data_IF_289387396926
#
_entry.id   IF_289387396926
#
_cell.length_a   1.000
_cell.length_b   1.000
_cell.length_c   1.000
_cell.angle_alpha   90.00
_cell.angle_beta   90.00
_cell.angle_gamma   90.00
#
_symmetry.space_group_name_H-M   'P 1'
#
loop_
_entity.id
_entity.type
_entity.pdbx_description
1 polymer ?
#
# COMPACT_ATOMS: atom_id res chain seq x y z
N UNK A 1 -14.05 21.74 -28.58
CA UNK A 1 -15.04 21.82 -27.77
C UNK A 1 -15.80 22.88 -27.42
N UNK A 2 -14.85 24.49 -26.44
CA UNK A 2 -15.18 25.57 -26.45
C UNK A 2 -15.05 26.70 -27.67
N UNK A 3 -14.24 26.45 -28.72
CA UNK A 3 -14.09 27.38 -29.26
C UNK A 3 -14.70 26.69 -30.44
N UNK A 4 -15.30 25.93 -30.96
CA UNK A 4 -16.41 25.62 -31.96
C UNK A 4 -18.07 26.11 -31.25
N UNK A 5 -18.39 25.59 -30.04
CA UNK A 5 -19.57 25.84 -29.20
C UNK A 5 -19.23 27.55 -29.29
N UNK A 6 -18.39 28.02 -28.77
CA UNK A 6 -18.96 29.60 -29.00
C UNK A 6 -18.43 30.09 -30.36
N UNK A 7 -18.12 29.52 -31.07
CA UNK A 7 -17.97 29.72 -32.70
C UNK A 7 -19.86 29.38 -33.52
N UNK A 8 -20.51 28.50 -32.77
CA UNK A 8 -22.05 28.04 -33.15
C UNK A 8 -22.92 29.28 -32.44
N UNK A 9 -22.43 29.53 -31.37
CA UNK A 9 -23.18 30.34 -30.58
C UNK A 9 -23.13 31.78 -31.29
N UNK A 10 -21.89 32.31 -31.48
CA UNK A 10 -21.84 33.50 -32.69
C UNK A 10 -22.81 33.48 -33.67
N UNK A 11 -22.90 31.88 -34.14
CA UNK A 11 -23.56 32.46 -35.56
C UNK A 11 -24.74 31.58 -35.33
N UNK A 12 -25.19 31.75 -34.54
CA UNK A 12 -26.56 31.07 -33.94
C UNK A 12 -27.48 29.61 -34.64
N UNK A 13 -25.85 28.77 -34.25
CA UNK A 13 -26.61 27.16 -35.38
C UNK A 13 -26.43 26.61 -33.79
N UNK A 14 -26.15 27.45 -32.92
CA UNK A 14 -26.41 26.16 -31.34
C UNK A 14 -27.90 25.78 -31.21
N UNK A 15 -27.98 24.63 -31.47
CA UNK A 15 -29.13 24.31 -30.51
C UNK A 15 -29.23 24.36 -28.94
N UNK A 16 -30.41 23.61 -28.47
CA UNK A 16 -30.79 23.22 -27.37
C UNK A 16 -30.93 21.70 -26.87
N UNK A 17 -30.19 21.35 -25.83
CA UNK A 17 -30.59 19.92 -25.28
C UNK A 17 -32.34 19.15 -25.95
N UNK A 18 -32.29 18.24 -26.64
CA UNK A 18 -33.71 17.48 -26.89
C UNK A 18 -33.97 17.20 -25.95
N UNK A 19 -34.74 17.62 -24.61
CA UNK A 19 -35.81 17.54 -23.63
C UNK A 19 -37.27 16.54 -23.40
N UNK A 20 -36.84 15.34 -23.63
CA UNK A 20 -37.82 14.43 -23.89
C UNK A 20 -39.25 14.49 -22.14
N UNK A 21 -38.26 14.79 -20.99
CA UNK A 21 -39.29 15.07 -19.96
C UNK A 21 -39.43 16.65 -19.49
N UNK A 22 -40.72 16.99 -19.94
CA UNK A 22 -40.36 18.36 -18.84
C UNK A 22 -40.56 18.07 -17.38
N UNK A 23 -39.73 18.71 -16.01
CA UNK A 23 -39.81 18.18 -15.13
C UNK A 23 -40.87 19.51 -14.60
N UNK A 24 -41.61 18.66 -13.65
CA UNK A 24 -42.43 19.15 -12.87
C UNK A 24 -41.60 20.50 -11.88
N UNK A 25 -42.11 21.97 -12.15
CA UNK A 25 -41.50 22.64 -11.66
C UNK A 25 -41.70 22.76 -10.08
N UNK A 26 -40.82 22.53 -9.33
CA UNK A 26 -40.54 22.24 -8.05
C UNK A 26 -39.92 23.56 -7.73
N UNK A 27 -40.69 24.56 -7.62
CA UNK A 27 -40.36 26.11 -7.70
C UNK A 27 -40.10 26.29 -5.84
N UNK A 28 -38.66 25.39 -5.37
CA UNK A 28 -38.14 25.86 -4.40
C UNK A 28 -37.52 26.99 -4.64
N UNK A 29 -37.66 27.61 -3.10
CA UNK A 29 -37.60 29.18 -2.80
C UNK A 29 -36.17 29.57 -2.72
N UNK A 30 -35.41 30.06 -3.82
CA UNK A 30 -34.30 30.80 -3.77
C UNK A 30 -33.32 30.88 -2.33
N UNK A 31 -32.86 30.10 -1.61
CA UNK A 31 -32.48 30.12 -0.38
C UNK A 31 -30.95 30.56 -0.49
N UNK A 32 -30.18 31.72 0.66
CA UNK A 32 -28.88 31.63 0.53
C UNK A 32 -28.18 30.29 1.00
N UNK A 33 -29.10 29.26 1.93
CA UNK A 33 -28.17 28.02 1.59
C UNK A 33 -28.19 27.49 0.53
N UNK A 34 -29.60 27.66 -0.35
CA UNK A 34 -28.75 26.84 -2.13
C UNK A 34 -28.32 27.07 -2.52
N UNK A 35 -27.85 28.55 -2.42
CA UNK A 35 -26.57 29.34 -3.33
C UNK A 35 -25.24 28.85 -2.61
N UNK A 36 -25.20 28.79 -1.25
CA UNK A 36 -24.06 28.19 -0.75
C UNK A 36 -24.24 26.57 -1.14
N UNK A 37 -25.11 25.95 -1.38
CA UNK A 37 -24.53 24.21 -1.31
C UNK A 37 -24.20 24.35 -3.37
N UNK A 38 -24.54 25.18 -4.07
CA UNK A 38 -24.31 25.31 -5.27
C UNK A 38 -23.00 25.67 -5.50
N UNK A 39 -22.90 26.47 -4.37
CA UNK A 39 -21.14 27.32 -4.41
C UNK A 39 -20.43 26.29 -3.97
N UNK A 40 -20.80 25.18 -3.16
CA UNK A 40 -19.94 24.31 -2.50
C UNK A 40 -19.11 23.59 -3.28
N UNK A 41 -20.47 23.03 -4.48
CA UNK A 41 -20.05 22.05 -5.31
C UNK A 41 -19.60 22.31 -6.15
N UNK A 42 -19.82 23.91 -6.89
CA UNK A 42 -19.28 24.23 -7.63
C UNK A 42 -17.30 23.99 -7.36
N UNK A 43 -17.19 24.43 -6.06
CA UNK A 43 -15.84 24.44 -5.66
C UNK A 43 -14.91 23.15 -5.91
N UNK A 44 -15.63 21.94 -5.90
CA UNK A 44 -15.01 21.10 -6.24
C UNK A 44 -14.52 20.67 -7.58
N UNK A 45 -14.71 21.33 -8.35
CA UNK A 45 -14.08 21.65 -9.76
C UNK A 45 -12.69 22.24 -9.96
N UNK A 46 -12.34 22.83 -8.53
CA UNK A 46 -11.04 23.40 -8.77
C UNK A 46 -9.76 22.59 -7.93
N UNK A 47 -10.44 21.39 -7.33
CA UNK A 47 -9.66 20.51 -7.00
C UNK A 47 -8.63 19.56 -7.63
N UNK A 48 -7.46 19.24 -7.42
CA UNK A 48 -6.29 18.54 -8.40
C UNK A 48 -5.10 19.80 -7.95
N UNK A 49 -5.56 21.36 -7.83
CA UNK A 49 -4.26 21.99 -7.51
C UNK A 49 -3.57 21.12 -6.90
N UNK A 50 -3.97 20.61 -5.84
CA UNK A 50 -3.05 20.08 -4.87
C UNK A 50 -1.85 19.19 -5.54
N UNK A 51 -2.18 18.15 -6.77
CA UNK A 51 -0.98 17.48 -7.44
C UNK A 51 -0.03 18.21 -7.63
N UNK A 52 0.01 19.42 -7.98
CA UNK A 52 1.32 20.27 -8.32
C UNK A 52 1.77 20.21 -6.78
N UNK A 53 1.23 20.72 -5.78
CA UNK A 53 2.01 20.97 -4.64
C UNK A 53 2.77 19.78 -3.81
N UNK A 54 2.19 18.71 -4.15
CA UNK A 54 2.17 17.75 -3.85
C UNK A 54 3.53 16.81 -4.50
N UNK A 55 3.66 17.06 -6.07
CA UNK A 55 4.72 16.47 -6.76
C UNK A 55 5.93 17.94 -6.93
N UNK A 56 6.31 18.71 -6.06
CA UNK A 56 7.35 19.95 -6.04
C UNK A 56 8.46 19.39 -6.48
N UNK A 57 8.48 18.10 -5.49
CA UNK A 57 9.75 17.21 -5.71
C UNK A 57 10.04 16.89 -7.16
N UNK A 58 9.32 16.88 -8.17
CA UNK A 58 10.04 16.45 -9.10
C UNK A 58 9.72 17.63 -10.45
N UNK A 59 10.27 18.42 -10.00
CA UNK A 59 10.57 19.64 -11.08
C UNK A 59 12.21 20.17 -10.42
N UNK A 60 12.22 20.90 -11.86
CA UNK A 60 13.67 21.12 -11.98
C UNK A 60 13.83 22.17 -11.15
N UNK A 61 15.35 22.10 -10.52
CA UNK A 61 15.86 23.55 -10.03
C UNK A 61 15.72 25.09 -11.20
N UNK A 62 14.93 25.89 -10.32
CA UNK A 62 14.23 26.18 -9.13
C UNK A 62 13.27 26.14 -8.94
N UNK A 63 13.27 25.38 -8.20
CA UNK A 63 11.78 24.26 -8.16
C UNK A 63 10.56 24.74 -7.54
N UNK A 64 10.56 25.72 -6.95
CA UNK A 64 9.41 26.31 -6.77
C UNK A 64 8.78 27.38 -7.41
N UNK A 65 10.25 28.26 -8.26
CA UNK A 65 9.84 29.00 -9.40
C UNK A 65 8.59 28.33 -10.50
N UNK A 66 9.47 26.92 -11.00
CA UNK A 66 8.89 26.61 -12.25
C UNK A 66 7.62 25.61 -11.32
N UNK A 67 7.43 25.04 -10.01
CA UNK A 67 6.27 24.91 -9.43
C UNK A 67 4.80 25.45 -9.83
N UNK A 68 5.09 26.86 -9.38
CA UNK A 68 4.18 28.05 -9.61
C UNK A 68 3.79 28.65 -10.79
N UNK A 69 4.45 28.71 -11.20
CA UNK A 69 4.66 29.13 -12.83
C UNK A 69 3.61 27.54 -13.36
N UNK A 70 3.73 26.91 -13.46
CA UNK A 70 2.70 25.66 -13.97
C UNK A 70 1.47 25.59 -13.20
N UNK A 71 1.53 26.26 -11.55
CA UNK A 71 0.52 26.15 -11.41
C UNK A 71 -0.34 27.13 -11.49
N UNK A 72 0.32 28.10 -11.87
CA UNK A 72 -0.53 29.51 -12.67
C UNK A 72 -1.46 29.16 -14.02
N UNK A 73 -0.69 28.61 -14.73
CA UNK A 73 -1.22 28.63 -16.61
C UNK A 73 -2.07 27.41 -16.21
N UNK A 74 -1.97 25.96 -15.41
CA UNK A 74 -2.76 25.10 -15.19
C UNK A 74 -4.03 26.09 -14.44
N UNK A 75 -3.90 26.71 -13.14
CA UNK A 75 -5.46 27.75 -12.91
C UNK A 75 -6.26 28.50 -13.88
N UNK A 76 -5.30 28.77 -15.03
CA UNK A 76 -6.06 30.24 -15.58
C UNK A 76 -6.50 29.03 -16.67
N UNK A 77 -5.44 28.01 -17.48
CA UNK A 77 -6.98 27.08 -18.35
C UNK A 77 -7.88 26.33 -17.43
N UNK A 78 -7.92 26.04 -16.00
CA UNK A 78 -8.84 25.27 -15.49
C UNK A 78 -10.15 26.62 -15.69
N UNK A 79 -9.87 27.64 -15.17
CA UNK A 79 -10.49 28.75 -14.74
C UNK A 79 -11.70 29.17 -16.48
N UNK A 80 -10.81 28.82 -17.44
CA UNK A 80 -11.29 29.39 -18.60
C UNK A 80 -11.96 28.00 -19.23
N UNK A 81 -11.62 27.26 -18.97
CA UNK A 81 -12.80 26.10 -19.16
C UNK A 81 -13.70 26.03 -18.45
N UNK A 82 -13.51 26.57 -17.40
CA UNK A 82 -14.84 26.09 -16.12
C UNK A 82 -15.89 27.01 -16.47
N UNK A 83 -15.45 27.92 -16.51
CA UNK A 83 -16.53 29.01 -17.12
C UNK A 83 -16.68 29.03 -18.36
N UNK A 84 -16.07 28.67 -19.49
CA UNK A 84 -16.55 28.85 -20.67
C UNK A 84 -17.48 27.28 -21.29
N UNK A 85 -17.64 26.04 -20.15
CA UNK A 85 -17.97 24.86 -20.17
C UNK A 85 -19.42 25.68 -19.44
N UNK A 86 -19.47 26.46 -18.46
CA UNK A 86 -20.69 26.81 -17.91
C UNK A 86 -21.73 27.44 -18.45
N UNK A 87 -21.07 28.69 -19.10
CA UNK A 87 -21.56 29.77 -20.40
C UNK A 87 -22.32 28.88 -21.14
N UNK A 88 -21.53 27.40 -21.90
CA UNK A 88 -22.04 27.16 -23.23
C UNK A 88 -23.34 25.82 -22.58
N UNK A 89 -23.14 25.41 -21.16
CA UNK A 89 -24.25 24.35 -20.60
C UNK A 89 -25.12 25.36 -19.83
N UNK A 90 -25.46 26.64 -19.96
CA UNK A 90 -26.61 27.56 -19.80
C UNK A 90 -27.09 27.65 -20.75
N UNK A 91 -26.89 27.91 -22.43
CA UNK A 91 -26.95 28.60 -23.37
C UNK A 91 -27.24 27.45 -24.15
N UNK A 92 -27.09 26.23 -23.84
CA UNK A 92 -27.25 24.77 -24.32
C UNK A 92 -28.75 24.48 -23.55
N UNK A 93 -29.31 24.90 -22.29
CA UNK A 93 -30.08 24.54 -21.46
C UNK A 93 -29.87 23.02 -20.98
N UNK A 94 -28.71 22.61 -20.67
CA UNK A 94 -28.13 21.50 -20.42
C UNK A 94 -28.98 20.97 -19.30
N UNK A 95 -29.52 19.90 -19.22
CA UNK A 95 -30.65 19.30 -18.12
C UNK A 95 -29.59 18.37 -17.35
N UNK A 96 -29.39 18.59 -15.64
CA UNK A 96 -28.57 17.46 -15.10
C UNK A 96 -29.67 17.18 -13.78
N UNK A 97 -29.54 16.29 -13.70
CA UNK A 97 -30.04 15.36 -12.82
C UNK A 97 -30.45 13.86 -12.20
N UNK A 98 -30.91 13.59 -11.11
CA UNK A 98 -30.71 12.07 -10.42
C UNK A 98 -31.46 11.19 -11.70
N UNK A 99 -31.18 9.74 -11.81
CA UNK A 99 -31.31 9.35 -12.90
C UNK A 99 -31.15 9.49 -14.70
N UNK A 100 -30.44 10.45 -14.69
CA UNK A 100 -29.69 10.92 -16.29
C UNK A 100 -28.60 10.14 -16.64
N UNK A 101 -28.64 8.94 -17.00
CA UNK A 101 -27.64 8.12 -18.25
C UNK A 101 -26.07 9.43 -18.86
N UNK A 102 -26.70 10.28 -19.47
CA UNK A 102 -25.23 11.30 -19.76
C UNK A 102 -24.80 11.89 -18.74
N UNK A 103 -23.69 12.65 -19.00
CA UNK A 103 -22.56 13.83 -18.41
C UNK A 103 -23.23 15.11 -19.45
N UNK A 104 -23.03 16.07 -18.45
CA UNK A 104 -23.09 17.31 -18.87
C UNK A 104 -22.18 17.69 -20.03
N UNK A 105 -20.84 16.95 -20.09
CA UNK A 105 -19.27 16.81 -21.36
C UNK A 105 -20.46 16.14 -22.88
N UNK A 106 -21.18 14.76 -22.43
CA UNK A 106 -21.32 14.23 -23.38
C UNK A 106 -22.63 15.18 -23.79
N UNK A 107 -23.79 15.55 -22.89
CA UNK A 107 -24.78 16.45 -23.58
C UNK A 107 -24.22 17.72 -24.62
N UNK A 108 -23.20 18.52 -23.73
CA UNK A 108 -22.85 19.23 -24.93
C UNK A 108 -22.50 19.15 -26.24
N UNK A 109 -21.24 17.85 -25.67
CA UNK A 109 -20.76 17.20 -27.10
C UNK A 109 -21.74 17.13 -28.40
N UNK A 110 -22.44 16.04 -27.71
CA UNK A 110 -23.71 15.55 -28.48
C UNK A 110 -24.91 16.89 -29.05
N UNK A 111 -24.55 17.87 -28.53
CA UNK A 111 -25.48 19.30 -28.94
C UNK A 111 -24.64 19.84 -30.10
N UNK A 112 -23.07 20.14 -30.14
CA UNK A 112 -22.42 20.73 -30.98
C UNK A 112 -21.98 19.87 -31.63
N UNK A 113 -21.77 18.52 -31.88
CA UNK A 113 -21.11 17.79 -32.85
C UNK A 113 -22.47 16.89 -33.14
N UNK A 114 -23.72 16.16 -32.87
CA UNK A 114 -24.47 15.19 -32.91
C UNK A 114 -23.89 14.04 -32.69
N UNK A 115 -24.19 12.70 -33.42
CA UNK A 115 -23.94 11.62 -33.40
C UNK A 115 -22.75 11.63 -34.02
N UNK A 116 -21.41 12.39 -33.94
CA UNK A 116 -19.88 12.30 -35.07
C UNK A 116 -19.13 11.93 -34.53
N UNK A 117 -18.23 11.22 -35.11
CA UNK A 117 -16.71 11.06 -34.61
C UNK A 117 -16.26 11.80 -33.46
N UNK A 118 -16.36 12.91 -34.02
CA UNK A 118 -16.17 14.47 -33.04
C UNK A 118 -16.84 13.90 -31.98
N UNK A 119 -17.85 13.43 -31.59
CA UNK A 119 -18.40 12.96 -30.12
C UNK A 119 -17.85 12.10 -29.74
N UNK A 120 -17.40 10.68 -30.62
CA UNK A 120 -16.98 9.74 -29.43
C UNK A 120 -15.42 9.96 -29.59
N UNK A 121 -14.73 11.17 -29.98
CA UNK A 121 -13.28 11.50 -29.74
C UNK A 121 -13.54 12.61 -28.33
N UNK A 122 -14.47 13.35 -28.17
CA UNK A 122 -14.48 14.02 -27.27
C UNK A 122 -15.19 13.08 -26.00
N UNK A 123 -15.64 11.68 -25.76
CA UNK A 123 -15.52 10.75 -25.00
C UNK A 123 -14.41 10.47 -24.59
N UNK A 124 -14.05 9.68 -25.54
CA UNK A 124 -13.03 9.06 -25.24
C UNK A 124 -11.29 9.62 -24.48
N UNK A 125 -11.74 10.77 -25.42
CA UNK A 125 -10.67 11.71 -24.31
C UNK A 125 -11.05 12.45 -23.26
N UNK A 126 -12.15 12.77 -22.52
CA UNK A 126 -12.67 12.68 -21.62
C UNK A 126 -12.36 11.41 -20.52
N UNK A 127 -12.45 10.24 -21.05
CA UNK A 127 -12.32 9.09 -19.96
C UNK A 127 -11.01 9.01 -20.20
N UNK A 128 -9.81 9.11 -20.99
CA UNK A 128 -8.13 8.96 -21.13
C UNK A 128 -7.91 9.68 -19.47
N UNK A 129 -8.20 11.37 -19.76
CA UNK A 129 -8.25 12.19 -18.71
C UNK A 129 -8.11 11.71 -17.72
N UNK A 130 -10.02 11.19 -17.05
CA UNK A 130 -10.32 10.84 -15.89
C UNK A 130 -9.55 9.06 -15.56
N UNK A 131 -8.79 8.99 -16.06
CA UNK A 131 -7.95 7.29 -16.10
C UNK A 131 -6.96 8.06 -16.11
N UNK A 132 -6.38 9.26 -16.56
CA UNK A 132 -4.81 9.74 -15.82
C UNK A 132 -4.78 10.55 -14.81
N UNK A 133 -6.62 11.22 -14.35
CA UNK A 133 -6.40 11.70 -12.58
C UNK A 133 -6.31 10.08 -12.12
N UNK A 134 -6.64 9.28 -12.07
CA UNK A 134 -6.83 7.93 -10.71
C UNK A 134 -5.14 7.96 -10.49
N UNK A 135 -4.59 7.57 -11.89
CA UNK A 135 -3.29 7.24 -11.67
C UNK A 135 -2.34 7.95 -11.40
N UNK A 136 -2.68 9.62 -11.18
CA UNK A 136 -1.63 10.48 -10.14
C UNK A 136 -2.31 10.16 -8.96
N UNK A 137 -3.36 9.68 -8.62
CA UNK A 137 -3.50 9.32 -6.77
C UNK A 137 -2.45 7.69 -6.90
N UNK A 138 -2.40 6.90 -7.62
CA UNK A 138 -1.59 5.72 -7.46
C UNK A 138 -0.04 6.26 -7.49
N UNK A 139 0.43 7.11 -8.22
CA UNK A 139 1.63 8.27 -7.51
C UNK A 139 2.17 8.66 -7.09
N UNK A 140 1.06 9.42 -6.40
CA UNK A 140 1.29 10.01 -4.76
C UNK A 140 0.88 9.33 -3.57
N UNK A 141 -0.02 8.53 -3.27
CA UNK A 141 -0.29 8.19 -2.04
C UNK A 141 0.85 7.16 -1.52
N UNK A 142 1.47 6.25 -2.28
CA UNK A 142 2.33 5.32 -1.80
C UNK A 142 3.35 5.93 -1.17
N UNK A 143 3.99 7.53 -1.50
CA UNK A 143 5.09 8.10 -1.54
C UNK A 143 4.40 8.89 0.27
N UNK A 144 3.24 9.32 -0.03
CA UNK A 144 2.68 10.09 1.53
C UNK A 144 2.14 8.81 2.50
N UNK A 145 2.03 7.46 2.32
CA UNK A 145 1.95 6.63 2.80
C UNK A 145 3.39 6.31 3.54
N UNK A 146 4.26 6.00 2.94
CA UNK A 146 5.79 5.92 2.77
C UNK A 146 6.45 6.33 3.92
N UNK A 147 6.26 8.09 3.96
CA UNK A 147 6.26 9.31 4.74
C UNK A 147 5.33 9.42 6.34
N UNK A 148 4.17 8.54 6.39
CA UNK A 148 3.73 8.61 7.27
C UNK A 148 4.01 7.35 8.24
N UNK A 149 4.36 6.18 7.31
CA UNK A 149 4.74 4.72 8.25
C UNK A 149 5.94 4.93 8.38
N UNK A 150 6.69 6.09 7.79
CA UNK A 150 8.83 6.40 8.47
C UNK A 150 8.43 7.10 9.84
N UNK A 151 7.69 8.02 9.80
CA UNK A 151 7.00 8.68 11.20
C UNK A 151 6.47 7.30 12.43
N UNK A 152 6.18 6.19 12.04
CA UNK A 152 5.46 4.74 12.50
C UNK A 152 4.21 5.38 12.90
N UNK A 153 3.12 5.91 12.12
CA UNK A 153 2.09 6.19 12.21
C UNK A 153 0.96 4.78 11.32
N UNK A 154 1.94 4.53 10.68
CA UNK A 154 1.32 3.16 9.21
C UNK A 154 2.10 2.01 9.52
N UNK A 155 2.08 1.17 9.22
CA UNK A 155 2.73 0.01 8.89
C UNK A 155 3.80 0.09 8.12
N UNK A 156 4.95 -0.45 8.93
CA UNK A 156 6.43 -0.40 8.46
C UNK A 156 6.60 -0.64 7.36
N UNK A 157 5.57 -1.85 6.79
CA UNK A 157 6.23 -2.06 5.13
C UNK A 157 5.72 -1.29 4.06
N UNK A 158 4.83 -0.06 4.49
CA UNK A 158 4.41 0.84 3.21
C UNK A 158 6.01 1.61 2.96
N UNK A 159 7.56 1.55 4.21
CA UNK A 159 8.02 2.16 3.85
C UNK A 159 8.84 1.39 2.52
N UNK A 160 9.28 0.31 2.22
CA UNK A 160 9.49 -0.37 1.47
C UNK A 160 9.82 -0.16 0.44
N UNK A 161 10.53 0.00 -0.24
CA UNK A 161 10.67 0.26 -2.18
C UNK A 161 10.39 -1.16 -2.71
N UNK A 162 9.97 -1.76 -3.31
CA UNK A 162 10.23 -2.46 -4.39
C UNK A 162 11.43 -2.67 -5.51
N UNK A 163 11.60 -3.17 -6.38
CA UNK A 163 12.83 -3.89 -7.66
C UNK A 163 12.77 -2.12 -8.54
N UNK A 164 11.72 -1.97 -8.77
CA UNK A 164 11.34 -0.79 -9.59
C UNK A 164 11.66 0.81 -8.65
N UNK A 165 11.78 0.55 -7.58
CA UNK A 165 11.75 1.65 -6.96
C UNK A 165 10.53 2.92 -6.48
N UNK A 166 9.36 1.82 -6.32
CA UNK A 166 8.10 2.19 -6.38
C UNK A 166 7.78 1.10 -4.91
N UNK A 167 6.94 2.00 -4.19
CA UNK A 167 5.78 1.78 -3.09
C UNK A 167 4.98 0.74 -2.81
N UNK A 168 5.47 -0.52 -3.84
CA UNK A 168 5.07 -1.92 -3.75
C UNK A 168 3.41 -1.53 -3.27
N UNK A 169 3.62 -1.86 -1.56
CA UNK A 169 2.39 -2.04 -0.51
C UNK A 169 1.50 -1.08 -0.44
N UNK A 170 2.05 0.54 -1.06
CA UNK A 170 0.88 1.56 -0.98
C UNK A 170 0.10 1.33 -2.15
N UNK A 171 0.39 1.10 -3.45
CA UNK A 171 0.24 0.86 -4.30
C UNK A 171 -1.36 0.00 -4.35
N UNK A 172 -1.33 -1.32 -3.24
CA UNK A 172 -2.37 -2.39 -3.21
C UNK A 172 -2.89 -1.84 -2.35
N UNK A 173 -2.33 -1.84 -1.14
CA UNK A 173 -3.49 -0.75 0.12
C UNK A 173 -4.48 0.42 -0.89
N UNK A 174 -4.13 1.23 -1.41
CA UNK A 174 -4.71 1.92 -2.66
C UNK A 174 -5.78 0.86 -2.96
N UNK A 175 -5.54 0.25 -3.82
CA UNK A 175 -6.20 -0.59 -4.83
C UNK A 175 -7.32 -1.09 -4.45
N UNK A 176 -7.01 -1.66 -3.37
CA UNK A 176 -7.81 -2.21 -2.01
C UNK A 176 -8.88 -1.13 -1.70
N UNK A 177 -8.35 0.05 -0.95
CA UNK A 177 -9.37 0.74 -0.59
C UNK A 177 -10.36 1.23 -1.24
N UNK A 178 -9.87 1.92 -2.66
CA UNK A 178 -10.40 1.85 -3.72
C UNK A 178 -11.53 0.89 -4.14
N UNK A 179 -11.25 -0.29 -4.36
CA UNK A 179 -12.13 -1.13 -4.49
C UNK A 179 -13.29 -1.57 -3.85
N UNK A 180 -12.94 -1.06 -2.30
CA UNK A 180 -14.08 -1.22 -0.97
C UNK A 180 -15.01 -0.33 -1.30
N UNK A 181 -14.31 0.82 -1.48
CA UNK A 181 -15.35 2.11 -1.51
C UNK A 181 -16.06 2.21 -3.18
N UNK A 182 -15.88 1.26 -4.36
CA UNK A 182 -16.37 1.31 -5.70
C UNK A 182 -17.75 0.37 -5.32
N UNK A 183 -17.53 -0.75 -4.40
CA UNK A 183 -18.03 -1.81 -3.92
C UNK A 183 -19.21 -1.21 -3.12
N UNK A 184 -18.65 -0.82 -2.11
CA UNK A 184 -19.95 -0.05 -1.08
C UNK A 184 -20.87 1.25 -1.99
N UNK A 185 -20.20 1.98 -2.63
CA UNK A 185 -21.13 2.99 -3.38
C UNK A 185 -21.84 2.68 -4.79
N UNK A 186 -21.43 1.78 -4.94
CA UNK A 186 -21.93 0.91 -6.56
C UNK A 186 -21.34 2.14 -7.44
N UNK A 187 -20.49 2.38 -7.37
CA UNK A 187 -19.80 3.55 -8.26
C UNK A 187 -20.92 4.90 -8.50
N UNK A 188 -21.62 4.89 -8.18
CA UNK A 188 -22.05 6.26 -8.14
C UNK A 188 -21.30 7.33 -7.26
N UNK A 189 -21.24 8.15 -8.77
CA UNK A 189 -20.13 9.51 -8.20
C UNK A 189 -20.85 10.72 -7.40
N UNK A 190 -21.88 10.41 -7.39
CA UNK A 190 -22.88 11.48 -7.05
C UNK A 190 -22.92 11.35 -4.84
N UNK A 191 -22.48 10.40 -4.73
CA UNK A 191 -21.86 9.69 -2.97
C UNK A 191 -20.86 9.60 -2.89
N UNK A 192 -20.24 9.38 -4.19
CA UNK A 192 -18.68 9.53 -3.54
C UNK A 192 -18.04 10.89 -3.92
N UNK A 193 -18.37 11.99 -4.95
CA UNK A 193 -18.33 13.37 -4.64
C UNK A 193 -17.97 14.30 -3.49
N UNK A 194 -19.11 13.90 -2.50
CA UNK A 194 -19.10 14.33 -1.35
C UNK A 194 -17.69 13.65 -0.15
N UNK A 195 -17.43 12.54 0.09
CA UNK A 195 -16.60 12.06 0.63
C UNK A 195 -14.94 12.64 0.15
N UNK A 196 -15.01 12.32 -1.03
CA UNK A 196 -13.70 13.31 -1.89
C UNK A 196 -13.46 14.92 -1.71
N UNK A 197 -14.74 15.43 -1.52
CA UNK A 197 -14.26 17.13 -1.31
C UNK A 197 -13.94 17.35 0.10
N UNK A 198 -15.45 16.83 1.06
CA UNK A 198 -15.09 17.21 2.58
C UNK A 198 -13.22 16.73 2.88
N UNK A 199 -12.63 15.48 2.32
CA UNK A 199 -11.37 15.18 2.92
C UNK A 199 -10.28 16.09 2.20
N UNK A 200 -10.25 16.62 0.78
CA UNK A 200 -9.57 17.96 -0.18
C UNK A 200 -9.85 18.91 0.72
N UNK A 201 -11.27 19.74 1.43
CA UNK A 201 -11.17 20.55 1.87
C UNK A 201 -10.75 20.73 3.56
N UNK A 202 -10.55 19.85 4.27
CA UNK A 202 -10.46 19.40 5.21
C UNK A 202 -8.32 19.62 4.96
N UNK A 203 -8.10 19.22 4.12
CA UNK A 203 -6.73 18.89 4.03
C UNK A 203 -6.26 20.38 3.28
N UNK A 204 -7.07 21.61 3.04
CA UNK A 204 -6.59 22.65 2.78
C UNK A 204 -7.16 23.30 3.55
N UNK A 205 -7.87 23.31 4.34
CA UNK A 205 -8.29 24.14 5.71
C UNK A 205 -7.04 23.80 6.79
N UNK A 206 -6.16 23.26 6.91
CA UNK A 206 -5.38 22.63 8.07
C UNK A 206 -4.16 22.82 7.47
N UNK A 207 -3.69 23.00 5.67
CA UNK A 207 -2.71 23.44 5.40
C UNK A 207 -2.71 24.66 5.84
N UNK A 208 -3.77 25.51 5.43
CA UNK A 208 -4.02 26.65 5.18
C UNK A 208 -3.58 27.02 6.67
N UNK A 209 -4.16 26.47 7.84
CA UNK A 209 -4.68 27.10 9.29
C UNK A 209 -3.05 26.86 9.85
N UNK A 210 -2.43 26.20 9.06
CA UNK A 210 -0.67 25.53 9.31
C UNK A 210 0.05 26.76 8.69
N UNK A 211 -0.24 27.44 7.77
CA UNK A 211 0.64 28.59 6.64
C UNK A 211 0.14 29.42 7.78
N UNK A 212 -0.82 29.95 8.59
CA UNK A 212 -1.27 31.05 9.31
C UNK A 212 -0.21 31.05 10.69
N UNK A 213 0.18 29.94 11.21
CA UNK A 213 1.01 29.93 12.37
C UNK A 213 2.15 29.67 11.94
N UNK A 214 2.75 29.36 10.37
CA UNK A 214 3.63 29.52 10.16
C UNK A 214 4.42 30.70 9.91
N UNK A 215 3.89 31.86 9.40
CA UNK A 215 3.74 33.47 9.25
C UNK A 215 3.69 34.26 10.29
N UNK A 216 2.68 33.51 12.02
CA UNK A 216 2.89 33.98 12.91
C UNK A 216 4.10 33.76 13.62
N UNK A 217 4.74 32.77 13.48
CA UNK A 217 6.46 32.65 13.56
C UNK A 217 7.64 33.44 12.92
N UNK A 218 7.13 33.41 11.81
CA UNK A 218 8.11 33.92 11.05
C UNK A 218 8.46 35.70 11.37
N UNK A 219 6.98 35.93 11.88
CA UNK A 219 6.99 37.34 12.13
C UNK A 219 7.39 37.57 13.13
N UNK A 220 7.95 37.25 14.44
CA UNK A 220 8.19 36.80 15.32
C UNK A 220 9.75 36.72 15.50
N UNK A 221 10.25 36.46 14.49
CA UNK A 221 11.86 36.48 14.21
C UNK A 221 12.83 37.70 14.11
N UNK A 222 13.94 37.88 14.71
CA UNK A 222 14.63 38.91 14.24
C UNK A 222 15.57 38.89 12.82
N UNK A 223 15.34 40.32 12.17
CA UNK A 223 16.03 40.02 10.61
C UNK A 223 17.04 39.70 10.26
N UNK A 224 17.31 38.39 9.64
CA UNK A 224 18.70 37.54 9.36
C UNK A 224 18.37 36.31 10.15
N UNK A 225 17.57 36.24 10.67
CA UNK A 225 17.65 35.10 12.03
C UNK A 225 16.86 33.99 10.72
N UNK A 226 18.07 32.80 10.64
CA UNK A 226 17.40 31.49 9.72
C UNK A 226 17.10 30.43 10.71
N UNK A 227 16.03 29.24 10.94
CA UNK A 227 15.61 28.51 11.82
C UNK A 227 14.78 27.42 11.04
N UNK A 228 15.71 25.98 11.04
CA UNK A 228 15.75 24.76 10.46
C UNK A 228 14.75 24.48 11.60
N UNK A 229 13.26 23.99 10.62
CA UNK A 229 12.89 23.43 11.21
C UNK A 229 12.42 22.04 10.49
N UNK A 230 11.89 20.88 11.05
CA UNK A 230 11.58 19.47 10.50
C UNK A 230 10.92 20.22 9.16
N UNK A 231 12.34 19.38 8.31
CA UNK A 231 11.55 19.96 6.62
C UNK A 231 11.19 21.21 5.91
N UNK A 232 11.07 22.24 6.83
CA UNK A 232 11.73 23.75 6.42
C UNK A 232 12.92 24.68 7.01
N UNK A 233 13.21 25.89 6.25
CA UNK A 233 14.20 27.01 6.66
C UNK A 233 12.80 28.22 6.72
N UNK A 234 12.75 28.31 8.43
CA UNK A 234 12.17 29.59 8.53
C UNK A 234 13.22 30.84 8.61
N UNK A 235 12.82 32.05 7.91
CA UNK A 235 13.44 33.09 7.79
C UNK A 235 12.21 34.27 7.87
N UNK A 236 12.94 35.57 8.41
CA UNK A 236 12.04 36.78 8.78
C UNK A 236 11.73 37.12 7.33
N UNK A 237 10.54 37.13 7.24
CA UNK A 237 9.53 38.01 6.03
C UNK A 237 8.58 39.31 6.34
N UNK A 238 9.05 40.28 5.82
CA UNK A 238 8.60 41.51 6.07
C UNK A 238 6.94 41.80 5.60
N UNK A 239 6.56 40.61 5.09
CA UNK A 239 5.15 40.94 4.60
C UNK A 239 4.69 39.50 4.69
N UNK A 240 4.59 38.86 6.47
CA UNK A 240 4.46 38.17 6.90
C UNK A 240 2.53 38.52 7.16
N UNK A 241 2.45 39.64 7.48
CA UNK A 241 1.14 39.64 7.95
C UNK A 241 0.09 40.00 6.84
N UNK A 242 0.49 40.36 5.21
CA UNK A 242 -0.35 40.19 3.91
C UNK A 242 0.00 38.48 3.65
N UNK A 243 0.79 37.98 3.51
CA UNK A 243 0.80 36.43 4.00
C UNK A 243 -0.30 36.07 4.78
N UNK A 244 0.10 36.19 5.89
CA UNK A 244 -1.27 35.37 7.25
C UNK A 244 -2.41 35.84 6.77
N UNK A 245 -2.81 36.85 6.88
CA UNK A 245 -4.38 37.80 5.75
C UNK A 245 -4.84 36.59 4.84
N UNK A 246 -4.07 36.51 3.98
CA UNK A 246 -4.67 35.52 2.46
C UNK A 246 -4.35 34.34 2.91
N UNK A 247 -3.73 33.83 3.75
CA UNK A 247 -4.11 32.05 4.24
C UNK A 247 -5.29 32.15 5.51
N UNK A 248 -5.01 33.06 6.23
CA UNK A 248 -6.48 32.78 7.25
C UNK A 248 -7.64 33.39 6.01
N UNK A 249 -7.78 34.36 5.34
CA UNK A 249 -9.08 34.05 4.44
C UNK A 249 -9.21 32.91 4.00
N UNK A 250 -8.20 32.24 2.99
CA UNK A 250 -8.35 30.55 2.60
C UNK A 250 -8.98 29.66 3.76
N UNK A 251 -8.44 29.82 4.75
CA UNK A 251 -8.62 28.79 5.58
C UNK A 251 -9.96 28.68 6.08
N UNK A 252 -10.63 30.17 6.53
CA UNK A 252 -11.77 30.63 6.30
C UNK A 252 -12.58 30.06 5.74
N UNK A 253 -12.17 30.55 4.48
CA UNK A 253 -13.04 30.09 2.88
C UNK A 253 -13.49 28.37 2.96
N UNK A 254 -12.43 27.94 3.13
CA UNK A 254 -12.26 26.08 2.91
C UNK A 254 -13.09 25.80 4.02
N UNK A 255 -13.32 26.33 5.77
CA UNK A 255 -13.38 26.02 6.92
C UNK A 255 -14.96 25.68 6.11
N UNK A 256 -15.42 26.78 5.60
CA UNK A 256 -17.19 27.04 5.24
C UNK A 256 -17.44 26.25 4.39
N UNK A 257 -16.89 26.22 3.16
CA UNK A 257 -17.31 25.18 2.36
C UNK A 257 -17.04 23.53 2.84
N UNK A 258 -16.23 23.43 3.34
CA UNK A 258 -16.28 21.96 3.50
C UNK A 258 -17.50 21.82 4.78
N UNK A 259 -17.94 22.71 6.12
CA UNK A 259 -19.40 22.64 6.22
C UNK A 259 -20.42 22.40 6.15
N UNK A 260 -20.43 23.45 4.67
CA UNK A 260 -21.56 23.14 3.76
C UNK A 260 -21.40 21.96 2.99
N UNK A 261 -20.68 21.36 2.87
CA UNK A 261 -20.48 20.20 1.92
C UNK A 261 -21.03 18.85 3.07
N UNK A 262 -20.26 18.96 4.04
CA UNK A 262 -20.64 18.12 5.38
C UNK A 262 -22.54 17.92 6.19
N UNK A 263 -22.99 19.12 6.23
CA UNK A 263 -24.82 19.50 6.07
C UNK A 263 -25.25 19.12 5.00
N UNK A 264 -24.94 19.82 3.89
CA UNK A 264 -25.88 19.66 2.42
C UNK A 264 -25.55 18.32 1.86
N UNK A 265 -24.78 17.93 1.98
CA UNK A 265 -24.81 16.24 1.67
C UNK A 265 -24.93 15.22 2.61
N UNK A 266 -25.00 15.42 4.31
CA UNK A 266 -24.98 14.63 5.02
C UNK A 266 -25.68 13.17 4.65
N UNK A 267 -27.31 13.35 4.46
CA UNK A 267 -27.74 12.14 4.05
C UNK A 267 -27.24 11.54 2.75
N UNK A 268 -26.77 12.17 1.66
CA UNK A 268 -26.00 11.29 0.18
C UNK A 268 -24.54 10.78 0.37
N UNK A 269 -24.16 10.78 2.26
CA UNK A 269 -23.34 9.98 2.83
C UNK A 269 -21.61 10.42 2.94
N UNK A 270 -22.07 12.21 3.34
CA UNK A 270 -21.20 12.69 4.08
C UNK A 270 -20.77 12.34 5.25
N UNK A 271 -21.95 11.89 6.35
CA UNK A 271 -22.06 11.41 7.52
C UNK A 271 -20.54 10.05 7.42
N UNK A 272 -20.41 9.09 6.56
CA UNK A 272 -19.38 8.36 6.29
C UNK A 272 -17.90 9.12 6.71
N UNK A 273 -17.63 9.96 6.12
CA UNK A 273 -16.57 10.91 5.96
C UNK A 273 -16.09 11.37 7.64
N UNK A 274 -17.30 11.42 8.63
CA UNK A 274 -17.42 11.84 9.83
C UNK A 274 -17.44 11.06 10.91
N UNK A 275 -17.15 9.66 10.64
CA UNK A 275 -17.09 8.36 10.79
C UNK A 275 -15.93 8.31 10.77
N UNK A 276 -15.45 7.86 9.61
CA UNK A 276 -14.21 7.15 8.83
C UNK A 276 -12.50 7.91 9.29
N UNK A 277 -13.01 9.23 9.11
CA UNK A 277 -11.48 10.18 9.57
C UNK A 277 -11.24 9.95 11.11
N UNK A 278 -11.94 10.08 11.90
CA UNK A 278 -11.44 9.78 13.42
C UNK A 278 -11.03 8.41 13.67
N UNK A 279 -12.02 7.68 12.59
CA UNK A 279 -11.45 6.22 12.96
C UNK A 279 -10.21 5.77 12.60
N UNK A 280 -9.84 6.26 10.88
CA UNK A 280 -8.28 6.44 10.65
C UNK A 280 -7.15 7.00 11.75
N UNK A 281 -7.45 8.00 12.44
CA UNK A 281 -7.02 8.71 13.03
C UNK A 281 -6.85 8.02 14.47
N UNK A 282 -7.88 7.48 14.78
CA UNK A 282 -7.24 6.08 16.00
C UNK A 282 -6.62 5.09 15.69
N UNK A 283 -6.73 4.81 14.65
CA UNK A 283 -6.10 3.65 14.42
C UNK A 283 -4.46 3.96 14.11
N UNK A 284 -3.88 4.99 13.44
CA UNK A 284 -2.75 5.69 13.08
C UNK A 284 -2.26 5.50 14.83
N UNK A 285 -2.93 6.18 15.63
CA UNK A 285 -2.61 6.42 16.79
C UNK A 285 -2.15 5.01 18.11
N UNK A 286 -2.92 4.52 17.53
CA UNK A 286 -3.06 3.09 18.29
C UNK A 286 -1.62 2.06 17.83
N UNK A 287 -1.45 2.65 16.28
CA UNK A 287 -0.02 2.01 15.43
C UNK A 287 0.68 2.41 15.96
N UNK A 288 1.11 3.63 16.26
CA UNK A 288 2.10 4.54 16.83
C UNK A 288 2.61 3.92 18.31
N UNK A 289 1.81 3.85 19.27
CA UNK A 289 1.79 3.83 20.46
C UNK A 289 2.13 2.50 20.70
N UNK A 290 2.01 1.37 19.96
CA UNK A 290 2.06 0.12 19.46
C UNK A 290 3.90 -0.38 19.29
N UNK A 291 4.02 1.35 18.14
CA UNK A 291 5.43 0.89 17.99
C UNK A 291 6.50 1.39 19.10
N UNK A 292 5.99 2.75 20.04
CA UNK A 292 5.98 3.30 21.25
C UNK A 292 6.91 2.13 22.76
N UNK A 293 5.47 1.62 22.28
CA UNK A 293 5.25 0.56 23.47
C UNK A 293 6.76 -0.68 23.46
N UNK A 294 6.48 -1.04 22.33
CA UNK A 294 7.65 -1.98 21.73
C UNK A 294 9.07 -1.85 21.91
N UNK A 295 9.48 -0.41 21.86
CA UNK A 295 10.76 0.12 21.38
C UNK A 295 10.54 0.18 22.96
N UNK A 296 9.62 0.50 23.12
CA UNK A 296 10.53 1.01 25.51
C UNK A 296 10.50 -0.08 25.84
N UNK A 297 10.01 -1.41 25.48
CA UNK A 297 9.86 -2.89 26.11
C UNK A 297 11.54 -3.31 25.57
N UNK A 298 12.18 -2.89 24.30
CA UNK A 298 13.07 -3.22 23.94
C UNK A 298 14.60 -2.85 24.63
N UNK A 299 14.23 -1.38 24.81
CA UNK A 299 15.44 -0.34 25.19
C UNK A 299 15.34 -0.61 26.83
N UNK A 300 14.23 -0.46 27.38
CA UNK A 300 14.40 -0.57 29.10
C UNK A 300 13.65 -1.91 29.78
N UNK A 301 14.17 -2.78 29.07
CA UNK A 301 13.98 -4.12 29.27
C UNK A 301 15.00 -4.56 30.68
N UNK A 302 14.76 -4.80 31.86
CA UNK A 302 15.01 -5.00 33.13
C UNK A 302 16.34 -6.27 33.08
N UNK A 303 16.67 -6.65 31.70
CA UNK A 303 17.67 -7.27 31.78
C UNK A 303 18.30 -7.61 30.03
N UNK A 304 19.04 -6.60 30.07
CA UNK A 304 20.33 -6.98 29.04
C UNK A 304 20.80 -8.36 28.86
N UNK A 305 20.28 -8.83 28.15
CA UNK A 305 20.66 -10.39 28.04
C UNK A 305 21.73 -10.52 28.04
N UNK A 306 22.38 -10.83 29.45
CA UNK A 306 23.82 -11.73 29.51
C UNK A 306 24.53 -12.21 27.98
N UNK A 307 25.65 -11.28 27.63
CA UNK A 307 26.26 -12.13 26.08
C UNK A 307 27.45 -13.23 26.93
N UNK A 308 27.05 -14.56 27.36
CA UNK A 308 27.52 -15.78 27.58
C UNK A 308 27.80 -16.32 26.22
N UNK A 309 28.67 -17.39 26.21
CA UNK A 309 28.60 -18.54 25.35
C UNK A 309 27.77 -19.46 26.13
N UNK A 310 27.25 -20.63 25.59
CA UNK A 310 26.18 -21.20 25.92
C UNK A 310 26.41 -22.61 24.86
N UNK A 311 26.16 -23.98 25.33
CA UNK A 311 26.41 -25.11 24.56
C UNK A 311 25.21 -25.11 23.66
N UNK A 312 25.61 -25.64 21.80
CA UNK A 312 24.53 -25.72 21.14
C UNK A 312 24.33 -26.91 20.47
N UNK A 313 23.32 -27.67 20.77
CA UNK A 313 23.10 -29.26 20.21
C UNK A 313 22.18 -28.96 19.17
N UNK A 314 22.88 -29.54 18.50
CA UNK A 314 22.01 -29.61 16.66
C UNK A 314 21.96 -31.20 16.18
N UNK A 315 20.48 -31.02 15.73
CA UNK A 315 19.74 -31.84 15.45
C UNK A 315 19.11 -31.83 13.63
N UNK A 316 19.82 -32.73 13.15
CA UNK A 316 19.34 -32.66 11.68
C UNK A 316 18.48 -33.49 11.43
N UNK A 317 17.01 -33.21 11.00
CA UNK A 317 15.86 -33.59 10.96
C UNK A 317 16.06 -34.35 9.28
N UNK A 318 15.75 -35.38 9.08
CA UNK A 318 15.87 -37.08 7.93
C UNK A 318 14.32 -37.42 7.74
N UNK A 319 13.50 -36.99 6.32
CA UNK A 319 12.53 -37.36 5.94
C UNK A 319 12.57 -38.68 5.41
N UNK A 320 13.92 -39.04 4.23
CA UNK A 320 14.63 -39.68 3.63
C UNK A 320 16.05 -39.79 3.60
N UNK A 321 16.68 -40.72 2.78
CA UNK A 321 17.87 -40.34 2.48
C UNK A 321 18.39 -40.19 1.19
N UNK A 322 18.47 -39.37 0.57
CA UNK A 322 18.96 -38.92 -0.77
C UNK A 322 19.80 -37.55 -0.47
N UNK A 323 20.42 -37.26 -1.90
CA UNK A 323 21.32 -36.26 -2.23
C UNK A 323 20.79 -35.18 -1.58
N UNK A 324 19.73 -34.76 -1.39
CA UNK A 324 19.49 -33.75 -0.20
C UNK A 324 19.98 -33.47 0.89
N UNK A 325 19.74 -34.57 1.56
CA UNK A 325 19.95 -35.69 2.71
C UNK A 325 21.26 -35.05 2.88
N UNK A 326 21.94 -35.55 2.08
CA UNK A 326 23.78 -36.01 2.74
C UNK A 326 23.91 -34.60 2.66
N UNK A 327 23.99 -33.65 1.55
CA UNK A 327 23.93 -32.18 1.51
C UNK A 327 23.84 -31.11 2.91
N UNK A 328 22.55 -31.41 3.47
CA UNK A 328 21.68 -31.16 4.65
C UNK A 328 23.04 -31.34 5.85
N UNK A 329 23.76 -33.11 5.87
CA UNK A 329 24.64 -33.79 6.78
C UNK A 329 25.84 -32.75 6.15
N UNK A 330 26.47 -32.23 5.38
CA UNK A 330 27.97 -31.88 5.08
C UNK A 330 27.72 -30.41 5.65
N UNK A 331 26.58 -29.63 5.56
CA UNK A 331 26.07 -28.55 5.64
C UNK A 331 26.46 -28.48 7.45
N UNK A 332 25.42 -29.78 8.23
CA UNK A 332 25.99 -29.81 9.55
C UNK A 332 27.09 -29.93 10.24
N UNK A 333 27.79 -30.93 9.28
CA UNK A 333 29.52 -31.05 9.72
C UNK A 333 30.78 -29.87 9.50
N UNK A 334 29.85 -29.15 9.07
CA UNK A 334 30.78 -27.72 8.55
C UNK A 334 30.60 -26.54 9.71
N UNK A 335 29.82 -27.12 10.27
CA UNK A 335 29.34 -26.35 11.57
C UNK A 335 30.66 -26.12 12.78
N UNK A 336 31.24 -27.88 12.71
CA UNK A 336 31.72 -28.32 14.31
C UNK A 336 31.53 -28.39 15.25
N UNK A 337 29.47 -28.47 15.44
CA UNK A 337 29.27 -28.34 16.45
C UNK A 337 28.77 -30.19 16.39
N UNK A 338 28.39 -30.59 17.74
CA UNK A 338 27.82 -31.80 18.19
C UNK A 338 26.59 -31.95 17.05
N UNK A 339 26.11 -32.74 16.12
CA UNK A 339 25.10 -32.94 15.75
C UNK A 339 24.22 -34.44 16.06
N UNK A 340 22.64 -34.49 16.03
CA UNK A 340 22.48 -36.08 16.20
C UNK A 340 20.99 -35.41 14.97
N UNK A 341 20.99 -37.24 13.28
CA UNK A 341 20.15 -37.35 13.23
C UNK A 341 19.24 -37.73 13.78
N UNK A 342 17.93 -36.99 13.60
CA UNK A 342 16.40 -37.05 13.93
C UNK A 342 15.30 -37.68 12.61
N UNK A 343 14.90 -38.80 12.52
CA UNK A 343 13.90 -39.25 11.46
C UNK A 343 12.81 -39.32 12.51
N UNK A 344 11.51 -38.79 12.14
CA UNK A 344 10.41 -39.21 12.66
C UNK A 344 9.24 -40.04 11.67
N UNK A 345 9.17 -41.25 12.72
CA UNK A 345 8.79 -42.44 12.05
C UNK A 345 6.87 -42.21 11.95
N UNK A 346 6.78 -41.72 11.31
CA UNK A 346 5.00 -42.01 10.84
C UNK A 346 4.49 -42.95 10.31
N UNK A 347 5.09 -43.77 9.22
CA UNK A 347 5.18 -44.88 8.78
C UNK A 347 6.02 -45.62 9.00
N UNK A 348 5.77 -47.19 9.94
CA UNK A 348 6.99 -47.69 10.44
C UNK A 348 7.51 -48.94 9.46
N UNK A 349 6.97 -48.74 8.29
CA UNK A 349 7.62 -49.44 7.25
C UNK A 349 8.77 -48.42 6.16
N UNK A 350 8.33 -47.58 5.92
CA UNK A 350 8.98 -46.40 5.66
C UNK A 350 10.54 -45.62 6.65
N UNK A 351 10.07 -45.97 7.99
CA UNK A 351 10.90 -46.07 9.17
C UNK A 351 12.09 -46.79 9.21
N UNK A 352 11.78 -48.23 8.91
CA UNK A 352 12.95 -49.35 8.70
C UNK A 352 13.72 -49.36 7.07
N UNK A 353 12.49 -48.68 6.00
CA UNK A 353 13.72 -48.58 4.86
C UNK A 353 14.22 -46.98 4.84
N UNK A 354 14.08 -46.11 5.70
CA UNK A 354 15.12 -45.05 6.22
C UNK A 354 16.46 -45.57 7.12
N UNK A 355 16.37 -46.07 7.97
CA UNK A 355 17.14 -46.50 8.49
C UNK A 355 18.45 -47.77 8.35
N UNK A 356 17.85 -48.72 7.11
CA UNK A 356 18.14 -49.60 6.17
C UNK A 356 19.08 -48.68 5.50
N UNK A 357 18.49 -47.94 4.52
CA UNK A 357 19.31 -46.93 3.26
C UNK A 357 20.24 -46.16 3.93
N UNK A 358 20.27 -45.28 5.45
CA UNK A 358 20.95 -44.79 6.01
C UNK A 358 22.30 -45.36 6.86
N UNK A 359 22.20 -47.45 7.06
CA UNK A 359 23.06 -47.70 7.17
C UNK A 359 23.95 -48.38 5.75
N UNK A 360 23.21 -48.14 4.86
CA UNK A 360 23.83 -48.35 3.89
C UNK A 360 24.92 -47.26 3.21
N UNK A 361 24.07 -46.02 3.22
CA UNK A 361 24.53 -44.88 2.71
C UNK A 361 25.89 -43.79 3.11
N UNK A 362 25.36 -44.03 4.66
CA UNK A 362 26.00 -43.27 5.47
C UNK A 362 26.80 -43.79 6.91
N UNK A 363 26.64 -45.12 6.99
CA UNK A 363 27.14 -45.55 7.98
C UNK A 363 26.96 -45.21 9.06
N UNK A 364 28.15 -45.85 9.80
CA UNK A 364 28.35 -45.74 11.47
C UNK A 364 28.60 -44.30 11.43
N UNK A 365 28.93 -43.16 11.01
CA UNK A 365 29.38 -42.06 10.90
C UNK A 365 28.27 -41.18 11.34
N UNK A 366 27.21 -41.92 11.92
CA UNK A 366 26.21 -40.97 12.29
C UNK A 366 25.19 -41.57 12.84
N UNK A 367 25.24 -41.53 14.22
CA UNK A 367 23.57 -42.16 14.78
C UNK A 367 22.59 -41.47 13.92
N UNK A 368 21.18 -42.53 13.91
CA UNK A 368 20.07 -42.02 13.28
C UNK A 368 19.00 -42.11 14.66
N UNK A 369 18.47 -41.12 15.34
CA UNK A 369 17.84 -40.71 16.11
C UNK A 369 16.03 -41.52 15.62
N UNK A 370 15.67 -42.53 15.87
CA UNK A 370 14.26 -42.81 15.21
C UNK A 370 13.14 -42.54 16.69
N UNK A 371 12.21 -41.65 16.46
CA UNK A 371 11.14 -40.66 16.90
C UNK A 371 9.60 -41.98 16.82
N UNK A 372 9.23 -42.22 17.47
CA UNK A 372 7.90 -42.88 16.92
C UNK A 372 6.67 -41.63 16.94
N UNK A 373 5.96 -41.58 15.86
CA UNK A 373 4.70 -40.86 15.29
C UNK A 373 3.57 -41.78 15.67
N UNK A 374 2.88 -41.85 16.40
CA UNK A 374 1.82 -42.96 16.31
C UNK A 374 0.74 -42.11 15.88
N UNK A 375 0.18 -40.61 15.77
CA UNK A 375 -0.39 -40.04 15.40
C UNK A 375 -0.07 -39.40 13.77
N UNK A 376 0.78 -39.66 13.29
CA UNK A 376 1.45 -39.64 11.83
C UNK A 376 1.40 -37.65 11.95
N UNK A 377 1.98 -37.30 12.61
CA UNK A 377 2.13 -35.55 13.18
C UNK A 377 3.43 -35.55 12.98
N UNK A 378 4.39 -34.79 12.28
CA UNK A 378 5.99 -34.66 12.09
C UNK A 378 6.13 -33.51 13.24
N UNK A 379 5.37 -32.40 13.52
CA UNK A 379 5.70 -31.26 14.41
C UNK A 379 5.66 -32.06 16.07
N UNK A 380 4.86 -32.33 16.47
CA UNK A 380 4.80 -33.16 17.38
C UNK A 380 6.06 -33.71 18.74
N UNK A 381 5.92 -34.87 18.09
CA UNK A 381 7.43 -35.72 18.15
C UNK A 381 8.37 -34.92 18.23
N UNK A 382 8.91 -33.71 16.91
CA UNK A 382 9.85 -33.33 17.46
C UNK A 382 9.99 -32.10 18.69
N UNK A 383 8.76 -31.73 18.87
CA UNK A 383 8.61 -30.48 20.06
C UNK A 383 9.06 -31.23 21.32
N UNK A 384 8.27 -32.33 21.47
CA UNK A 384 8.22 -32.89 22.49
C UNK A 384 9.81 -33.77 22.97
N UNK A 385 10.73 -33.85 21.86
CA UNK A 385 12.28 -34.17 21.99
C UNK A 385 13.00 -33.27 22.31
N UNK A 386 12.20 -31.89 21.57
CA UNK A 386 13.56 -30.63 21.74
C UNK A 386 13.01 -30.20 23.28
N UNK A 387 12.10 -30.40 23.69
CA UNK A 387 11.79 -30.09 25.68
C UNK A 387 12.63 -30.87 26.08
N UNK A 388 12.48 -32.22 26.15
CA UNK A 388 13.58 -33.17 26.53
C UNK A 388 14.78 -32.50 26.69
N UNK A 389 15.23 -32.20 25.45
CA UNK A 389 17.07 -31.73 25.24
C UNK A 389 17.46 -30.34 26.09
N UNK A 390 16.17 -29.60 26.11
CA UNK A 390 16.30 -28.64 26.86
C UNK A 390 16.50 -28.86 28.27
N UNK A 391 15.51 -29.69 28.97
CA UNK A 391 16.11 -29.88 30.26
C UNK A 391 17.02 -30.50 30.37
N UNK A 392 17.90 -31.61 29.97
CA UNK A 392 19.08 -32.22 29.96
C UNK A 392 20.37 -30.89 29.66
N UNK A 393 19.93 -30.41 28.82
CA UNK A 393 21.10 -29.07 28.18
C UNK A 393 21.21 -27.47 29.16
N UNK A 394 20.05 -27.73 30.49
CA UNK A 394 20.70 -26.71 31.74
C UNK A 394 20.38 -25.24 31.15
N UNK A 395 19.82 -24.70 30.24
CA UNK A 395 20.03 -23.61 29.44
C UNK A 395 20.62 -23.05 27.89
N UNK A 396 21.24 -24.39 27.73
CA UNK A 396 21.68 -24.35 26.35
C UNK A 396 20.55 -23.82 25.12
N UNK A 397 20.87 -23.56 23.85
CA UNK A 397 20.27 -23.37 22.60
C UNK A 397 20.31 -25.09 21.58
N UNK A 398 19.34 -25.35 21.17
CA UNK A 398 19.00 -25.69 20.13
C UNK A 398 18.80 -25.60 18.77
N UNK A 399 20.00 -26.35 18.17
CA UNK A 399 19.91 -25.79 16.76
C UNK A 399 19.11 -26.89 15.56
N UNK A 400 18.16 -26.57 14.77
CA UNK A 400 17.61 -27.58 13.86
C UNK A 400 17.48 -27.41 12.84
N UNK A 401 18.36 -28.04 11.69
CA UNK A 401 18.64 -28.08 10.34
C UNK A 401 17.80 -28.97 9.33
N UNK A 402 17.09 -28.69 8.89
CA UNK A 402 15.94 -29.07 7.88
C UNK A 402 16.75 -28.72 6.53
N UNK A 403 16.33 -30.21 5.50
CA UNK A 403 16.53 -30.06 4.05
C UNK A 403 15.44 -29.54 3.48
N UNK A 404 15.67 -28.56 2.64
CA UNK A 404 14.20 -27.91 2.08
C UNK A 404 14.56 -27.98 0.20
N UNK A 405 14.05 -28.54 -0.65
CA UNK A 405 13.95 -28.71 -1.79
C UNK A 405 13.47 -27.57 -2.29
N UNK A 406 14.28 -26.85 -3.27
CA UNK A 406 13.94 -25.71 -4.07
C UNK A 406 13.80 -25.75 -5.81
N UNK A 407 12.87 -25.60 -5.88
CA UNK A 407 12.15 -25.82 -7.91
C UNK A 407 12.57 -24.42 -8.58
N UNK A 408 12.89 -24.87 -9.76
CA UNK A 408 12.94 -23.97 -10.69
C UNK A 408 11.39 -23.05 -10.63
N UNK A 409 10.07 -23.63 -10.52
CA UNK A 409 9.34 -23.33 -11.11
C UNK A 409 7.89 -22.75 -9.87
N UNK A 410 7.46 -21.84 -9.53
CA UNK A 410 6.05 -21.56 -8.75
C UNK A 410 5.35 -22.75 -8.31
N UNK A 411 4.97 -23.40 -9.68
CA UNK A 411 4.28 -24.63 -9.64
C UNK A 411 4.25 -25.60 -8.81
N UNK A 412 6.04 -26.13 -9.41
CA UNK A 412 6.81 -26.95 -8.78
C UNK A 412 6.91 -27.21 -7.85
N UNK A 413 7.33 -25.90 -6.89
CA UNK A 413 7.48 -25.24 -5.33
C UNK A 413 6.05 -25.59 -4.60
N UNK A 414 4.91 -25.16 -5.18
CA UNK A 414 3.52 -25.51 -4.68
C UNK A 414 2.90 -27.08 -4.50
N UNK A 415 3.49 -27.77 -5.02
CA UNK A 415 3.24 -29.37 -5.58
C UNK A 415 4.21 -30.08 -4.07
N UNK A 416 5.15 -29.41 -3.91
CA UNK A 416 6.28 -30.12 -2.94
C UNK A 416 6.09 -29.73 -1.28
N UNK A 417 5.74 -30.63 -0.49
CA UNK A 417 5.77 -30.78 0.63
C UNK A 417 6.36 -29.76 1.65
N UNK A 418 5.79 -28.73 1.72
CA UNK A 418 6.86 -27.32 2.91
C UNK A 418 6.88 -27.74 4.12
N UNK A 419 7.51 -29.11 5.06
CA UNK A 419 7.60 -29.27 5.50
C UNK A 419 8.44 -28.81 6.78
N UNK A 420 9.59 -27.89 5.43
CA UNK A 420 10.57 -26.82 6.70
C UNK A 420 9.65 -26.26 7.14
N UNK A 421 8.46 -25.26 6.32
CA UNK A 421 7.92 -23.78 6.34
C UNK A 421 6.71 -24.31 8.02
N UNK A 422 6.30 -25.36 7.38
CA UNK A 422 5.49 -25.77 8.91
C UNK A 422 6.39 -26.29 10.23
N UNK A 423 7.54 -26.41 10.30
CA UNK A 423 8.19 -26.82 11.15
C UNK A 423 9.01 -26.27 11.69
N UNK A 424 9.21 -24.51 10.97
CA UNK A 424 9.43 -23.45 11.55
C UNK A 424 8.39 -22.90 12.25
N UNK A 425 7.21 -22.21 11.57
CA UNK A 425 5.97 -22.15 12.72
C UNK A 425 5.92 -22.62 14.07
N UNK A 426 6.15 -24.38 13.55
CA UNK A 426 5.79 -24.99 14.86
C UNK A 426 6.74 -24.89 15.81
N UNK A 427 7.84 -24.16 15.78
CA UNK A 427 9.36 -24.55 16.60
C UNK A 427 9.92 -22.94 17.23
N UNK A 428 8.97 -21.54 16.60
CA UNK A 428 8.75 -20.06 16.38
C UNK A 428 8.38 -19.84 18.34
N UNK A 429 7.93 -20.39 18.31
CA UNK A 429 7.58 -19.94 19.61
C UNK A 429 8.23 -20.97 21.13
N UNK A 430 9.08 -22.11 20.44
CA UNK A 430 10.44 -22.46 21.67
C UNK A 430 11.69 -21.46 22.12
N UNK A 431 11.99 -20.91 23.37
CA UNK A 431 12.94 -20.02 23.37
C UNK A 431 14.04 -20.61 23.35
N UNK A 432 15.18 -20.03 22.78
CA UNK A 432 16.49 -20.61 22.38
C UNK A 432 16.34 -22.07 21.30
N UNK A 433 15.49 -21.98 20.52
CA UNK A 433 15.60 -22.93 19.14
C UNK A 433 15.79 -22.16 18.45
N UNK A 434 16.70 -22.38 17.30
CA UNK A 434 17.08 -21.97 16.11
C UNK A 434 17.15 -22.63 14.77
N UNK A 435 16.10 -22.61 13.82
CA UNK A 435 15.62 -23.48 12.53
C UNK A 435 16.34 -22.70 11.45
N UNK A 436 17.57 -23.76 10.86
CA UNK A 436 18.07 -23.45 9.45
C UNK A 436 17.80 -24.47 8.62
N UNK A 437 17.45 -23.81 7.67
CA UNK A 437 17.19 -24.16 6.08
C UNK A 437 17.89 -24.69 5.12
N UNK A 438 18.18 -25.38 4.91
CA UNK A 438 19.12 -25.73 3.63
C UNK A 438 18.91 -26.20 2.51
N UNK A 439 18.70 -25.13 1.67
CA UNK A 439 18.02 -25.75 0.33
C UNK A 439 18.90 -25.90 -0.62
N UNK A 440 18.21 -27.24 -1.37
CA UNK A 440 18.67 -28.16 -2.59
C UNK A 440 18.55 -28.01 -3.39
N UNK A 441 18.97 -27.15 -4.47
CA UNK A 441 18.22 -26.74 -5.95
C UNK A 441 18.34 -28.03 -6.42
N UNK A 442 17.32 -28.49 -7.28
CA UNK A 442 17.19 -29.80 -8.86
C UNK A 442 17.56 -28.68 -9.96
N UNK A 443 18.63 -28.83 -10.09
CA UNK A 443 18.62 -28.74 -11.76
C UNK A 443 17.93 -29.65 -13.10
N UNK A 444 16.83 -28.60 -13.56
CA UNK A 444 16.19 -29.25 -13.98
C UNK A 444 17.06 -29.87 -15.42
N UNK A 445 18.15 -30.54 -15.18
CA UNK A 445 18.76 -31.06 -16.61
C UNK A 445 18.37 -32.27 -16.62
N UNK A 446 17.83 -32.90 -17.93
CA UNK A 446 17.14 -33.76 -18.45
C UNK A 446 18.43 -34.92 -18.11
N UNK A 447 17.48 -36.06 -17.32
CA UNK A 447 18.83 -37.07 -16.98
C UNK A 447 19.09 -38.16 -18.68
N UNK A 448 19.79 -37.71 -19.30
CA UNK A 448 20.79 -38.63 -19.65
C UNK A 448 21.20 -38.89 -19.50
N UNK A 449 20.50 -40.13 -19.00
CA UNK A 449 21.51 -41.84 -18.74
C UNK A 449 23.15 -41.54 -18.95
N UNK A 450 24.03 -41.06 -17.92
CA UNK A 450 25.10 -42.01 -17.93
C UNK A 450 25.16 -42.75 -16.55
N UNK A 451 24.76 -43.89 -17.58
CA UNK A 451 25.18 -45.20 -16.65
C UNK A 451 26.80 -45.34 -16.00
N UNK A 452 27.49 -44.97 -15.39
CA UNK A 452 28.76 -45.32 -15.15
C UNK A 452 28.76 -46.87 -14.97
N UNK A 453 29.59 -47.48 -16.12
CA UNK A 453 29.83 -49.25 -15.91
C UNK A 453 30.74 -49.52 -14.75
N UNK A 454 29.53 -50.69 -13.84
CA UNK A 454 30.06 -50.94 -12.73
C UNK A 454 30.93 -52.01 -13.09
N UNK A 455 32.34 -51.40 -12.78
CA UNK A 455 33.97 -52.48 -13.34
C UNK A 455 33.83 -53.21 -11.65
N UNK A 456 33.37 -54.97 -12.67
CA UNK A 456 33.75 -56.15 -11.84
C UNK A 456 35.16 -56.11 -11.49
N UNK A 457 35.98 -56.47 -10.78
CA UNK A 457 36.84 -56.67 -9.94
C UNK A 457 37.53 -58.17 -10.90
N UNK A 458 39.05 -58.10 -11.55
CA UNK A 458 39.31 -59.30 -12.41
C UNK A 458 39.17 -60.49 -11.42
N UNK A 459 38.69 -61.59 -12.36
CA UNK A 459 39.16 -63.37 -12.01
C UNK A 459 40.54 -63.25 -11.57
N UNK A 460 40.99 -64.23 -10.94
CA UNK A 460 41.95 -64.63 -10.57
C UNK A 460 42.99 -65.30 -11.43
#
# INVERSE_FOLDING_TARGET
MLAFGFWQQSTGSLGTVASTEVFEQTTQTLTVFLLLKAFASGCTALTGVEAISNGIMAFKEPRSRNAAQTLMVMSALLGVMFIGITVLANHIQVVAGEGMQETVISQIARTLYGTSPLYYVTLAATTVILIMAANTSYADFPRLGALIAADGFLPKQLTYRGRRLVFSWGIVALALAASVLIMIFQADTTRLIPLYAIGVFLSFTLSQSGMVMRWRRSGKMKPGEEVEIHGSILRFDSHWRTKQAVNAFGAIMTFIVMIIFAVAKFTDGAYIVVIVIPLLVFVFFRIHRHYQSVSALLSRGARWPNMRQRPVKTLVLVDDVHAGTVHTINFAKSLGAPWTAVHVAIDPEKAERVKHTWQERIGDEAFLKVLPSPYRELTGPVHAYIEELMEELGGGYIHVIVGHLVMGSLTGQALHQNAAVALNFALQDIERVAVTTVAYQLDDEPIHEKMIPIDRPPAQ
#
